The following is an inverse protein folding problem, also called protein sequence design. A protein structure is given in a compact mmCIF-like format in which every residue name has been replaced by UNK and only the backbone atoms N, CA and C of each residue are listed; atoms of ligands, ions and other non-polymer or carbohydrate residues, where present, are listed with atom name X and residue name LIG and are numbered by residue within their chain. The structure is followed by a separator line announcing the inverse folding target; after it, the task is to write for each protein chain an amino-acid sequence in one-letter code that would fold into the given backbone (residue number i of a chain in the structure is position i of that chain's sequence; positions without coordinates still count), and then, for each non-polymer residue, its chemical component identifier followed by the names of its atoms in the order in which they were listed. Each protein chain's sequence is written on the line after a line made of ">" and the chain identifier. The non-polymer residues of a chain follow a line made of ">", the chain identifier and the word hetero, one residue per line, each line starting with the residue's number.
data_IF_308967205522
#
_entry.id   IF_308967205522
#
_cell.length_a   1.000
_cell.length_b   1.000
_cell.length_c   1.000
_cell.angle_alpha   90.00
_cell.angle_beta   90.00
_cell.angle_gamma   90.00
#
_symmetry.space_group_name_H-M   'P 1'
#
loop_
_entity.id
_entity.type
_entity.pdbx_description
1 polymer ?
#
# COMPACT_ATOMS: atom_id res chain seq x y z
N UNK A 1 43.50 1.29 -46.26
CA UNK A 1 42.83 2.20 -44.85
C UNK A 1 42.43 0.95 -43.89
N UNK A 2 42.45 0.93 -42.87
CA UNK A 2 42.89 -0.74 -42.50
C UNK A 2 41.76 -0.72 -41.82
N UNK A 3 40.93 -2.19 -42.13
CA UNK A 3 39.86 -2.47 -41.57
C UNK A 3 39.71 -2.90 -39.95
N UNK A 4 40.83 -3.28 -39.92
CA UNK A 4 40.64 -3.79 -38.25
C UNK A 4 40.74 -2.19 -37.01
N UNK A 5 41.38 -1.20 -37.35
CA UNK A 5 41.44 -0.22 -37.44
C UNK A 5 39.88 0.54 -36.91
N UNK A 6 39.19 0.25 -37.58
CA UNK A 6 37.83 0.65 -37.92
C UNK A 6 36.91 0.28 -36.74
N UNK A 7 37.00 -0.90 -36.92
CA UNK A 7 36.24 -2.31 -35.89
C UNK A 7 36.68 -1.50 -34.88
N UNK A 8 37.77 -1.68 -34.50
CA UNK A 8 38.17 -0.87 -32.73
C UNK A 8 38.15 -0.03 -32.43
N UNK A 9 38.04 1.11 -33.30
CA UNK A 9 37.01 2.36 -32.65
C UNK A 9 35.92 2.11 -32.60
N UNK A 10 34.75 1.16 -33.44
CA UNK A 10 33.82 1.37 -33.22
C UNK A 10 33.24 0.63 -31.95
N UNK A 11 34.26 0.06 -31.94
CA UNK A 11 33.74 -1.22 -30.46
C UNK A 11 34.51 -0.54 -29.14
N UNK A 12 35.42 0.46 -29.05
CA UNK A 12 35.72 1.21 -28.37
C UNK A 12 34.88 2.75 -28.19
N UNK A 13 34.26 2.83 -29.14
CA UNK A 13 32.90 4.59 -29.17
C UNK A 13 31.75 3.75 -28.74
N UNK A 14 31.53 2.35 -28.94
CA UNK A 14 30.12 2.21 -28.40
C UNK A 14 30.26 1.52 -27.02
N UNK A 15 31.67 0.50 -26.19
CA UNK A 15 31.45 0.78 -25.09
C UNK A 15 31.67 2.13 -24.16
N UNK A 16 32.14 2.89 -25.02
CA UNK A 16 32.56 4.67 -24.17
C UNK A 16 30.75 5.09 -23.90
N UNK A 17 29.96 4.80 -25.21
CA UNK A 17 28.65 5.39 -25.27
C UNK A 17 27.93 4.65 -23.74
N UNK A 18 27.99 3.68 -24.08
CA UNK A 18 27.07 2.67 -22.92
C UNK A 18 27.81 2.37 -21.50
N UNK A 19 28.69 3.33 -21.09
CA UNK A 19 29.63 3.55 -19.85
C UNK A 19 28.41 4.74 -19.42
N UNK A 20 28.25 5.91 -19.94
CA UNK A 20 27.60 6.80 -19.76
C UNK A 20 26.21 6.80 -18.85
N UNK A 21 24.82 5.59 -18.70
CA UNK A 21 24.10 5.20 -18.19
C UNK A 21 24.70 4.29 -17.20
N UNK A 22 25.77 3.74 -17.11
CA UNK A 22 25.82 2.65 -16.19
C UNK A 22 26.58 3.94 -14.88
N UNK A 23 27.42 4.43 -15.17
CA UNK A 23 28.22 5.76 -14.33
C UNK A 23 27.04 5.74 -13.32
N UNK A 24 25.85 6.27 -13.15
CA UNK A 24 25.03 6.90 -12.18
C UNK A 24 24.18 5.70 -11.91
N UNK A 25 24.44 4.50 -12.44
CA UNK A 25 23.32 3.36 -12.60
C UNK A 25 23.29 2.79 -10.64
N UNK A 26 24.16 2.70 -9.76
CA UNK A 26 24.36 2.40 -8.68
C UNK A 26 23.54 3.12 -7.78
N UNK A 27 23.68 4.90 -8.01
CA UNK A 27 23.45 5.93 -7.10
C UNK A 27 21.71 5.54 -7.34
N UNK A 28 21.31 5.65 -8.99
CA UNK A 28 19.78 5.66 -8.92
C UNK A 28 19.09 4.44 -8.38
N UNK A 29 19.75 3.59 -8.54
CA UNK A 29 19.03 2.22 -8.05
C UNK A 29 19.61 1.67 -6.62
N UNK A 30 20.35 2.88 -5.67
CA UNK A 30 19.88 2.86 -4.55
C UNK A 30 19.19 3.55 -3.71
N UNK A 31 19.20 5.14 -4.65
CA UNK A 31 17.76 6.02 -3.89
C UNK A 31 16.18 5.41 -4.15
N UNK A 32 16.26 4.47 -5.56
CA UNK A 32 15.34 3.45 -5.93
C UNK A 32 14.93 2.27 -5.40
N UNK A 33 16.01 1.95 -4.04
CA UNK A 33 15.98 0.77 -3.56
C UNK A 33 14.99 0.51 -2.78
N UNK A 34 13.89 0.03 -2.46
CA UNK A 34 12.94 -0.31 -1.73
C UNK A 34 12.43 -1.68 -0.88
N UNK A 35 13.67 -2.64 -1.73
CA UNK A 35 13.69 -3.69 -1.24
C UNK A 35 13.61 -4.49 0.61
N UNK A 36 13.91 -2.88 1.67
CA UNK A 36 13.85 -3.22 2.70
C UNK A 36 12.27 -2.06 3.17
N UNK A 37 11.76 -1.92 2.14
CA UNK A 37 10.85 -1.18 2.95
C UNK A 37 9.27 -2.46 2.85
N UNK A 38 9.70 -2.79 4.68
CA UNK A 38 8.57 -4.10 4.71
C UNK A 38 7.59 -3.64 5.13
N UNK A 39 7.17 -2.59 4.82
CA UNK A 39 5.68 -1.28 5.34
C UNK A 39 4.43 -2.18 4.33
N UNK A 40 4.92 -3.10 3.34
CA UNK A 40 3.84 -3.96 2.45
C UNK A 40 3.30 -4.77 3.28
N UNK A 41 4.28 -5.58 4.02
CA UNK A 41 4.43 -6.92 4.79
C UNK A 41 3.58 -6.91 6.29
N UNK A 42 3.73 -5.23 6.71
CA UNK A 42 3.23 -4.95 8.11
C UNK A 42 2.15 -4.64 8.06
N UNK A 43 1.77 -3.96 6.55
CA UNK A 43 0.10 -4.05 6.69
C UNK A 43 -0.48 -5.26 6.13
N UNK A 44 0.16 -6.02 6.05
CA UNK A 44 -0.58 -7.69 5.44
C UNK A 44 -0.43 -8.08 6.88
N UNK A 45 0.00 -8.29 7.68
CA UNK A 45 0.33 -9.11 9.13
C UNK A 45 -0.46 -8.48 10.07
N UNK A 46 -0.69 -6.76 9.94
CA UNK A 46 -1.56 -6.08 10.94
C UNK A 46 -2.87 -6.24 10.56
N UNK A 47 -3.56 -6.20 9.37
CA UNK A 47 -4.69 -6.52 8.79
C UNK A 47 -4.77 -8.10 9.19
N UNK A 48 -4.05 -8.87 8.75
CA UNK A 48 -4.27 -10.48 8.92
C UNK A 48 -4.55 -10.90 10.14
N UNK A 49 -4.23 -10.31 11.52
CA UNK A 49 -3.94 -10.68 12.87
C UNK A 49 -4.91 -9.94 13.42
N UNK A 50 -5.40 -8.73 13.25
CA UNK A 50 -5.79 -7.65 14.27
C UNK A 50 -7.28 -7.74 13.54
N UNK A 51 -7.77 -7.71 12.53
CA UNK A 51 -8.68 -7.33 11.93
C UNK A 51 -9.84 -8.26 12.05
N UNK A 52 -11.28 -7.68 13.03
CA UNK A 52 -12.32 -9.43 13.04
C UNK A 52 -12.49 -9.89 11.64
N UNK A 53 -13.44 -10.82 11.99
CA UNK A 53 -13.69 -11.81 10.91
C UNK A 53 -15.24 -10.88 9.98
N UNK A 54 -14.93 -11.18 9.25
CA UNK A 54 -15.92 -10.53 7.81
C UNK A 54 -16.17 -8.71 8.12
N UNK A 55 -14.46 -7.97 8.64
CA UNK A 55 -14.41 -6.96 8.58
C UNK A 55 -14.24 -6.19 7.03
N UNK A 56 -14.41 -4.37 7.16
CA UNK A 56 -14.24 -3.90 6.07
C UNK A 56 -13.11 -2.95 6.38
N UNK A 57 -12.06 -3.25 5.43
CA UNK A 57 -10.75 -2.25 5.25
C UNK A 57 -10.95 -1.67 4.58
N UNK A 58 -10.65 0.22 4.23
CA UNK A 58 -10.40 0.62 3.76
C UNK A 58 -9.17 0.97 3.69
N UNK A 59 -9.31 0.59 1.79
CA UNK A 59 -7.57 1.20 2.31
C UNK A 59 -7.25 2.06 0.68
N UNK A 60 -5.90 2.33 0.35
CA UNK A 60 -5.11 2.74 -0.84
C UNK A 60 -3.83 2.73 -1.16
N UNK A 61 -4.13 1.95 -2.52
CA UNK A 61 -2.61 1.24 -3.13
C UNK A 61 -2.35 0.35 -2.06
N UNK A 62 -2.75 -0.32 -1.73
CA UNK A 62 -2.04 -1.36 -0.21
C UNK A 62 -1.94 -2.67 -0.81
N UNK A 63 -0.83 -3.40 -0.12
CA UNK A 63 -0.81 -4.67 -0.54
C UNK A 63 -1.80 -5.97 -0.22
N UNK A 64 -2.87 -5.26 -0.24
CA UNK A 64 -4.26 -6.20 0.58
C UNK A 64 -4.85 -7.28 -0.32
N UNK A 65 -4.29 -6.69 -1.33
CA UNK A 65 -5.22 -7.76 -2.89
C UNK A 65 -4.67 -8.80 -3.08
N UNK A 66 -3.13 -8.91 -2.81
CA UNK A 66 -1.92 -9.81 -2.57
C UNK A 66 -2.08 -10.51 -1.30
N UNK A 67 -2.19 -10.02 -0.29
CA UNK A 67 -3.28 -10.94 1.04
C UNK A 67 -4.02 -11.92 0.58
N UNK A 68 -5.36 -11.23 -0.03
CA UNK A 68 -6.19 -12.25 -0.82
C UNK A 68 -5.80 -12.95 -1.61
N UNK A 69 -5.55 -12.71 -3.17
CA UNK A 69 -5.73 -13.19 -4.27
C UNK A 69 -4.22 -14.20 -4.34
N UNK A 70 -2.93 -13.70 -3.43
CA UNK A 70 -1.76 -14.90 -3.86
C UNK A 70 -2.14 -15.41 -2.61
N UNK A 71 -1.69 -14.89 -1.14
CA UNK A 71 -1.60 -15.79 0.27
C UNK A 71 -2.28 -16.43 -0.02
N UNK A 72 -3.86 -16.16 -0.13
CA UNK A 72 -5.30 -16.69 0.51
C UNK A 72 -5.60 -16.44 1.58
N UNK A 73 -5.19 -15.17 2.31
CA UNK A 73 -5.28 -15.20 3.50
C UNK A 73 -6.48 -14.07 3.90
N UNK A 74 -7.84 -14.24 5.31
CA UNK A 74 -8.31 -13.81 5.12
C UNK A 74 -9.40 -13.01 3.99
N UNK A 75 -9.79 -14.66 3.37
CA UNK A 75 -10.95 -14.29 2.20
C UNK A 75 -12.03 -13.66 2.58
N UNK A 76 -12.36 -13.61 3.36
CA UNK A 76 -13.80 -12.59 4.39
C UNK A 76 -13.54 -11.29 4.63
N UNK A 77 -12.55 -10.86 4.37
CA UNK A 77 -12.03 -8.99 4.41
C UNK A 77 -12.57 -8.70 3.45
N UNK A 78 -13.32 -7.70 3.81
CA UNK A 78 -14.08 -6.61 2.45
C UNK A 78 -13.00 -5.58 2.41
N UNK A 79 -12.69 -5.65 1.12
CA UNK A 79 -11.23 -4.85 0.67
C UNK A 79 -12.03 -3.33 -0.01
N UNK A 80 -12.63 -2.21 0.71
CA UNK A 80 -12.95 -0.89 0.19
C UNK A 80 -11.87 0.04 -0.05
N UNK A 81 -12.26 0.83 -1.07
CA UNK A 81 -11.05 1.93 -1.41
C UNK A 81 -12.01 2.68 -0.94
N UNK A 82 -11.01 4.74 -1.11
CA UNK A 82 -11.77 5.62 -0.28
C UNK A 82 -12.77 6.29 -1.15
N UNK A 83 -13.11 5.92 -2.26
CA UNK A 83 -14.28 6.17 -3.07
C UNK A 83 -15.74 5.69 -2.49
N UNK A 84 -15.52 4.83 -1.93
CA UNK A 84 -16.55 3.85 -0.92
C UNK A 84 -17.24 4.46 0.68
N UNK A 85 -18.19 4.70 0.65
CA UNK A 85 -19.46 3.56 0.26
C UNK A 85 -19.85 3.85 -0.83
N UNK A 86 -20.43 3.58 -1.91
CA UNK A 86 -20.92 4.44 -3.31
C UNK A 86 -22.72 4.02 -3.42
N UNK A 87 -22.82 3.56 -2.09
CA UNK A 87 -24.49 3.75 -2.77
C UNK A 87 -25.20 3.46 -0.84
N UNK A 88 -26.51 3.83 -0.85
CA UNK A 88 -27.15 3.82 0.34
C UNK A 88 -26.98 2.34 1.10
N UNK A 89 -27.13 1.16 0.67
CA UNK A 89 -26.79 -0.36 0.83
C UNK A 89 -25.30 -0.53 1.97
N UNK A 90 -24.15 0.03 1.03
CA UNK A 90 -22.84 0.31 1.65
C UNK A 90 -22.81 1.36 2.83
N UNK A 91 -23.70 1.90 2.91
CA UNK A 91 -23.51 2.99 3.73
C UNK A 91 -24.09 2.19 5.02
N UNK A 92 -25.19 1.73 4.95
CA UNK A 92 -25.99 0.68 6.18
C UNK A 92 -25.14 -0.22 6.64
N UNK A 93 -24.20 -0.98 5.73
CA UNK A 93 -23.33 -1.97 6.32
C UNK A 93 -22.39 -1.52 6.99
N UNK A 94 -21.39 -0.16 6.44
CA UNK A 94 -20.38 0.36 7.13
C UNK A 94 -20.84 1.38 8.13
N UNK A 95 -22.08 1.24 8.42
CA UNK A 95 -22.09 1.98 10.00
C UNK A 95 -22.61 0.62 10.94
N UNK A 96 -23.13 -0.27 10.55
CA UNK A 96 -23.51 -1.29 10.96
C UNK A 96 -21.44 -2.25 11.45
N UNK A 97 -21.13 -2.14 10.48
CA UNK A 97 -19.38 -2.84 10.43
C UNK A 97 -19.46 -1.77 12.02
N UNK A 98 -19.67 0.04 12.00
CA UNK A 98 -18.90 0.64 12.67
C UNK A 98 -19.19 -0.20 14.19
N UNK A 99 -20.53 0.25 14.10
CA UNK A 99 -21.41 -0.78 15.27
C UNK A 99 -21.15 -1.46 16.07
N UNK A 100 -20.56 -2.96 14.77
CA UNK A 100 -19.93 -4.06 15.54
C UNK A 100 -18.70 -3.83 15.63
N UNK A 101 -17.58 -3.34 15.52
CA UNK A 101 -16.13 -2.96 15.75
C UNK A 101 -15.38 -3.50 14.77
N UNK A 102 -16.23 -3.87 13.34
CA UNK A 102 -15.53 -4.26 12.15
C UNK A 102 -15.13 -3.41 11.05
N UNK A 103 -14.87 -2.05 11.42
CA UNK A 103 -14.34 -1.23 9.98
C UNK A 103 -13.18 -0.36 10.74
N UNK A 104 -12.33 -0.99 9.67
CA UNK A 104 -11.12 -0.46 9.79
C UNK A 104 -10.48 0.30 8.72
N UNK A 105 -9.48 1.07 8.80
CA UNK A 105 -8.47 1.85 7.84
C UNK A 105 -7.18 1.75 7.73
N UNK A 106 -6.62 1.23 7.08
CA UNK A 106 -5.08 1.59 6.74
C UNK A 106 -4.95 3.11 5.88
N UNK A 107 -4.49 3.74 6.73
CA UNK A 107 -4.05 5.76 6.05
C UNK A 107 -2.66 5.46 4.63
N UNK A 108 -2.95 5.90 4.11
CA UNK A 108 -2.27 6.66 3.03
C UNK A 108 -1.66 7.31 3.19
N UNK A 109 0.24 7.13 3.38
CA UNK A 109 0.98 7.63 3.27
C UNK A 109 1.40 8.45 4.91
N UNK A 110 0.55 7.72 6.06
CA UNK A 110 0.40 7.99 7.11
C UNK A 110 -0.17 8.70 7.53
N UNK A 111 -1.43 9.58 6.42
CA UNK A 111 -3.08 10.37 6.98
C UNK A 111 -3.73 9.77 7.37
N UNK A 112 -4.66 9.80 8.27
CA UNK A 112 -5.77 9.50 8.77
C UNK A 112 -7.17 10.30 8.90
N UNK A 113 -7.46 11.35 7.85
CA UNK A 113 -7.65 12.69 7.91
C UNK A 113 -9.29 12.66 8.08
N UNK A 114 -9.52 11.79 7.17
CA UNK A 114 -10.63 11.41 6.31
C UNK A 114 -11.95 11.05 7.25
N UNK A 115 -12.34 9.96 7.61
CA UNK A 115 -13.03 9.49 9.15
C UNK A 115 -12.89 10.51 10.34
N UNK A 116 -12.00 11.29 10.85
CA UNK A 116 -12.27 12.27 11.78
C UNK A 116 -12.73 13.64 11.20
N UNK A 117 -12.65 14.17 10.16
CA UNK A 117 -13.47 15.45 9.72
C UNK A 117 -15.07 14.78 9.45
N UNK A 118 -15.47 13.25 9.18
CA UNK A 118 -16.51 13.18 8.86
C UNK A 118 -17.29 12.78 10.65
N UNK A 119 -16.63 13.01 11.56
CA UNK A 119 -17.17 12.93 13.16
C UNK A 119 -16.73 11.18 13.65
N UNK A 120 -16.08 10.82 12.85
CA UNK A 120 -15.94 9.52 13.50
C UNK A 120 -14.43 9.66 13.97
N UNK A 121 -14.02 8.44 15.13
CA UNK A 121 -12.76 8.54 15.87
C UNK A 121 -12.17 7.17 15.46
N UNK A 122 -10.88 7.31 15.33
CA UNK A 122 -9.97 6.22 15.51
C UNK A 122 -9.25 6.03 16.43
N UNK A 123 -8.89 4.65 16.23
CA UNK A 123 -8.37 4.37 17.51
C UNK A 123 -6.88 3.14 16.89
N UNK A 124 -6.37 3.06 17.07
CA UNK A 124 -4.55 2.72 16.39
C UNK A 124 -4.80 0.97 17.05
N UNK A 125 -5.01 0.58 16.33
CA UNK A 125 -4.86 -1.14 16.38
C UNK A 125 -3.31 -1.21 16.38
N UNK A 126 -2.86 -1.06 15.11
CA UNK A 126 -1.48 -0.81 15.18
C UNK A 126 -1.16 0.39 14.84
N UNK A 127 0.17 1.10 15.53
CA UNK A 127 0.37 2.60 15.33
C UNK A 127 0.67 3.20 13.52
N UNK A 128 0.03 4.08 13.23
CA UNK A 128 0.70 4.25 11.92
C UNK A 128 0.07 3.23 10.76
N UNK A 129 -0.60 2.18 10.83
CA UNK A 129 -0.83 0.86 10.20
C UNK A 129 -2.17 0.93 9.81
N UNK A 130 -2.85 0.44 11.36
CA UNK A 130 -3.77 0.36 11.17
C UNK A 130 -4.55 0.70 12.21
N UNK A 131 -5.63 1.63 12.07
CA UNK A 131 -7.12 1.84 12.55
C UNK A 131 -8.76 1.61 12.92
N UNK A 132 -9.30 1.16 13.85
CA UNK A 132 -10.24 1.16 13.80
C UNK A 132 -11.19 2.37 13.92
N UNK A 133 -12.17 2.28 13.34
CA UNK A 133 -12.73 3.27 13.21
C UNK A 133 -14.50 3.00 14.21
N UNK A 134 -14.90 4.48 15.01
CA UNK A 134 -15.77 4.68 16.07
C UNK A 134 -16.64 5.24 15.71
N UNK A 135 -17.62 5.87 16.59
CA UNK A 135 -18.62 6.41 16.46
C UNK A 135 -17.98 7.29 17.81
N UNK A 136 -17.70 8.74 17.43
CA UNK A 136 -17.26 9.98 18.54
C UNK A 136 -18.77 10.04 19.24
N UNK A 137 -20.04 9.55 18.86
CA UNK A 137 -21.06 9.74 19.55
C UNK A 137 -21.83 8.45 20.23
N UNK A 138 -21.13 8.75 21.62
CA UNK A 138 -21.35 7.38 22.16
C UNK A 138 -20.24 7.55 23.63
N UNK A 139 -19.60 8.77 24.20
CA UNK A 139 -18.91 8.75 24.85
C UNK A 139 -19.69 10.12 26.16
#
# INVERSE_FOLDING_TARGET
>A
RNPRLRKTVTVALSLLVLSIPLWGFSETYRQANMSEDYRGRKIVEAVADNTAPNAIVIQHRSPLQYMKLVEGRREDVLLWGFNQPNDQGQVAEALKAIRDGRLYVVPSEGKVSQPEAAGYGLVPVEEGVLYRVISKQGT
#
